data_IF_906952242840
#
_entry.id   IF_906952242840
#
_cell.length_a   1.000
_cell.length_b   1.000
_cell.length_c   1.000
_cell.angle_alpha   90.00
_cell.angle_beta   90.00
_cell.angle_gamma   90.00
#
_symmetry.space_group_name_H-M   'P 1'
#
loop_
_entity.id
_entity.type
_entity.pdbx_description
1 polymer ?
#
# COMPACT_ATOMS: atom_id res chain seq x y z
N UNK A 1 8.58 19.11 -6.79
CA UNK A 1 9.32 17.01 -6.80
C UNK A 1 10.00 17.41 -6.04
N UNK A 2 11.17 18.05 -5.79
CA UNK A 2 12.20 18.32 -4.73
C UNK A 2 11.31 17.89 -3.49
N UNK A 3 10.56 19.16 -3.26
CA UNK A 3 9.60 19.04 -2.29
C UNK A 3 8.89 18.32 -1.75
N UNK A 4 8.39 17.32 -2.65
CA UNK A 4 7.32 16.27 -1.97
C UNK A 4 8.17 15.27 -1.50
N UNK A 5 9.48 14.97 -2.46
CA UNK A 5 10.00 13.60 -1.79
C UNK A 5 10.76 14.55 0.02
N UNK A 6 10.94 15.62 -0.07
CA UNK A 6 11.37 16.26 1.25
C UNK A 6 10.81 15.72 2.05
N UNK A 7 8.72 16.01 1.92
CA UNK A 7 7.98 15.85 2.76
C UNK A 7 7.93 14.96 3.08
N UNK A 8 7.67 13.56 2.11
CA UNK A 8 7.67 11.96 2.04
C UNK A 8 8.94 11.72 3.07
N UNK A 9 10.20 12.33 3.18
CA UNK A 9 10.85 11.75 3.81
C UNK A 9 10.93 12.09 5.32
N UNK A 10 10.74 13.59 5.57
CA UNK A 10 9.81 14.01 6.92
C UNK A 10 9.08 13.16 7.53
N UNK A 11 7.83 12.67 7.10
CA UNK A 11 6.71 12.41 7.28
C UNK A 11 7.60 10.93 7.81
N UNK A 12 8.06 10.04 6.96
CA UNK A 12 8.55 8.97 7.24
C UNK A 12 8.90 8.94 8.73
N UNK A 13 10.29 9.92 8.77
CA UNK A 13 10.72 10.28 9.92
C UNK A 13 10.08 10.09 11.24
N UNK A 14 9.12 11.09 11.62
CA UNK A 14 8.14 11.62 11.75
C UNK A 14 7.09 10.26 12.89
N UNK A 15 6.82 9.12 11.56
CA UNK A 15 6.06 7.87 11.89
C UNK A 15 6.91 7.42 12.50
N UNK A 16 8.31 7.07 11.83
CA UNK A 16 8.85 5.92 12.85
C UNK A 16 9.14 6.42 14.38
N UNK A 17 9.36 7.63 14.50
CA UNK A 17 9.60 8.17 15.68
C UNK A 17 8.57 8.00 16.81
N UNK A 18 7.10 8.37 16.21
CA UNK A 18 6.05 7.86 17.21
C UNK A 18 6.20 6.68 17.28
N UNK A 19 6.56 5.61 16.52
CA UNK A 19 6.35 4.32 16.60
C UNK A 19 7.67 3.24 17.64
N UNK A 20 8.47 4.33 17.65
CA UNK A 20 9.69 3.72 18.41
C UNK A 20 9.55 2.59 19.70
N UNK A 21 8.97 3.03 20.12
CA UNK A 21 8.53 1.92 21.46
C UNK A 21 7.65 1.13 21.39
N UNK A 22 7.08 0.81 20.39
CA UNK A 22 6.00 0.25 19.78
C UNK A 22 6.31 -1.68 19.87
N UNK A 23 5.82 -2.17 20.52
CA UNK A 23 6.29 -4.19 20.31
C UNK A 23 5.62 -4.60 18.95
N UNK A 24 6.21 -4.52 17.97
CA UNK A 24 5.56 -5.55 16.84
C UNK A 24 5.28 -3.99 15.61
N UNK A 25 6.12 -2.98 15.75
CA UNK A 25 5.79 -1.45 14.87
C UNK A 25 5.62 -1.66 13.79
N UNK A 26 5.91 -2.44 12.93
CA UNK A 26 5.65 -2.51 11.02
C UNK A 26 4.71 -2.35 10.96
N UNK A 27 3.49 -3.31 11.21
CA UNK A 27 2.32 -3.01 10.90
C UNK A 27 1.47 -1.50 10.76
N UNK A 28 1.62 -1.33 11.84
CA UNK A 28 1.27 0.52 12.11
C UNK A 28 1.98 1.49 11.79
N UNK A 29 3.10 1.20 11.31
CA UNK A 29 4.27 2.28 10.55
C UNK A 29 3.45 1.97 8.88
N UNK A 30 3.71 0.57 8.38
CA UNK A 30 2.76 0.43 7.24
C UNK A 30 1.89 1.61 6.77
N UNK A 31 0.93 0.84 7.82
CA UNK A 31 -0.52 1.78 7.93
C UNK A 31 -0.23 3.08 7.63
N UNK A 32 0.64 3.59 8.40
CA UNK A 32 0.49 5.25 8.43
C UNK A 32 1.50 6.05 7.66
N UNK A 33 2.33 5.09 7.03
CA UNK A 33 3.00 5.51 5.65
C UNK A 33 2.45 5.76 4.77
N UNK A 34 1.05 4.59 4.19
CA UNK A 34 0.33 4.71 3.45
C UNK A 34 -0.69 5.69 3.24
N UNK A 35 -1.27 5.75 4.41
CA UNK A 35 -2.32 6.61 5.19
C UNK A 35 -1.97 8.13 4.65
N UNK A 36 -0.69 8.54 5.11
CA UNK A 36 -0.13 9.76 4.83
C UNK A 36 0.65 9.86 3.16
N UNK A 37 1.06 8.89 3.01
CA UNK A 37 2.30 9.27 1.64
C UNK A 37 0.68 8.68 0.20
N UNK A 38 0.44 7.76 0.58
CA UNK A 38 -0.68 7.06 -0.44
C UNK A 38 0.08 5.69 -0.98
N UNK A 39 1.22 5.34 -0.98
CA UNK A 39 1.75 4.18 -0.96
C UNK A 39 2.95 4.08 -0.62
N UNK A 40 3.42 2.31 -0.52
CA UNK A 40 4.99 2.00 -0.16
C UNK A 40 6.04 1.65 -0.87
N UNK A 41 6.74 2.85 -1.22
CA UNK A 41 7.83 2.96 -2.47
C UNK A 41 9.13 1.91 -1.76
N UNK A 42 9.96 1.62 -2.28
CA UNK A 42 10.82 0.98 -2.51
C UNK A 42 11.90 1.71 -1.29
N UNK A 43 11.52 2.93 -1.57
CA UNK A 43 12.99 3.75 -0.54
C UNK A 43 12.26 3.71 0.93
N UNK A 44 10.86 3.89 0.69
CA UNK A 44 10.32 3.79 2.42
C UNK A 44 10.33 2.30 2.97
N UNK A 45 10.50 0.91 2.18
CA UNK A 45 10.86 -0.53 2.81
C UNK A 45 12.44 0.11 3.42
N UNK A 46 13.09 0.43 2.09
CA UNK A 46 14.47 0.17 2.64
C UNK A 46 14.86 0.73 4.01
N UNK A 47 14.29 2.02 4.30
CA UNK A 47 14.36 2.99 5.43
C UNK A 47 13.35 2.34 6.62
N UNK A 48 12.64 1.56 6.67
CA UNK A 48 11.83 0.92 7.44
C UNK A 48 12.47 0.18 8.16
N UNK A 49 13.35 -1.21 7.18
CA UNK A 49 14.60 -2.11 7.68
C UNK A 49 15.04 -1.61 8.33
N UNK A 50 15.80 -0.57 7.82
CA UNK A 50 17.06 -0.24 9.06
C UNK A 50 16.60 0.56 10.65
N UNK A 51 15.82 1.01 10.03
CA UNK A 51 15.36 1.63 11.10
C UNK A 51 15.04 0.87 12.46
N UNK A 52 13.99 -0.61 11.70
CA UNK A 52 13.34 -1.65 12.72
C UNK A 52 14.45 -2.75 12.54
N UNK A 53 16.30 -2.77 12.15
CA UNK A 53 16.84 -3.37 12.17
C UNK A 53 16.04 -4.90 11.53
N UNK A 54 15.38 -4.80 10.79
CA UNK A 54 15.19 -6.06 9.74
C UNK A 54 15.60 -6.04 8.31
N UNK A 55 15.68 -6.88 7.70
CA UNK A 55 15.99 -6.95 6.46
C UNK A 55 15.07 -6.28 5.30
N UNK A 56 15.33 -5.91 4.23
CA UNK A 56 14.24 -5.72 3.22
C UNK A 56 13.67 -6.75 2.19
N UNK A 57 13.93 -7.77 2.85
CA UNK A 57 13.14 -8.72 2.24
C UNK A 57 12.10 -9.19 3.24
N UNK A 58 11.77 -8.69 4.46
CA UNK A 58 11.42 -8.57 5.28
C UNK A 58 10.20 -7.59 5.44
N UNK A 59 10.55 -7.06 4.98
CA UNK A 59 9.57 -5.78 4.74
C UNK A 59 8.81 -6.05 4.07
N UNK A 60 9.17 -6.22 2.98
CA UNK A 60 8.81 -6.62 1.27
C UNK A 60 7.80 -7.64 1.41
N UNK A 61 8.07 -8.85 2.03
CA UNK A 61 6.98 -10.03 2.37
C UNK A 61 6.08 -9.11 2.99
N UNK A 62 6.32 -8.44 3.96
CA UNK A 62 5.02 -8.12 4.81
C UNK A 62 4.33 -7.29 3.87
N UNK A 63 4.57 -6.40 2.91
CA UNK A 63 4.20 -5.66 2.19
C UNK A 63 3.61 -6.24 1.05
N UNK A 64 3.95 -7.38 0.70
CA UNK A 64 3.50 -7.70 -0.30
C UNK A 64 2.53 -9.05 -0.19
N UNK A 65 2.45 -9.39 1.20
CA UNK A 65 1.54 -10.54 1.94
C UNK A 65 0.13 -9.69 2.21
N UNK A 66 -0.03 -8.27 2.41
CA UNK A 66 -1.20 -7.52 2.66
C UNK A 66 -1.34 -7.15 1.58
N UNK A 67 -2.62 -7.21 0.90
CA UNK A 67 -2.99 -6.81 -0.40
C UNK A 67 -3.75 -5.56 -0.46
N UNK A 68 -4.03 -4.90 1.13
CA UNK A 68 -4.00 -3.42 1.82
C UNK A 68 -2.65 -2.90 1.19
N UNK A 69 -1.54 -3.00 1.10
CA UNK A 69 -0.67 -1.99 0.97
C UNK A 69 -0.54 -2.06 -0.77
N UNK A 70 -0.30 -1.06 -0.97
CA UNK A 70 0.24 -0.68 -2.44
C UNK A 70 1.81 -0.20 -2.48
N UNK A 71 2.25 -0.70 -3.52
CA UNK A 71 3.79 0.17 -3.81
C UNK A 71 3.73 0.91 -4.83
N UNK A 72 2.88 1.03 -5.86
CA UNK A 72 2.94 2.47 -6.51
C UNK A 72 1.63 3.59 -6.09
N UNK A 73 1.66 4.76 -6.31
CA UNK A 73 0.17 6.06 -6.45
C UNK A 73 -0.36 5.34 -7.33
N UNK A 74 -1.52 5.24 -6.03
CA UNK A 74 -2.84 4.78 -6.60
C UNK A 74 -3.90 6.03 -7.46
N UNK A 75 -4.67 5.48 -8.37
CA UNK A 75 -5.19 6.79 -9.14
C UNK A 75 -6.35 7.44 -7.68
N UNK A 76 -6.60 8.48 -8.50
CA UNK A 76 -7.91 9.79 -7.76
C UNK A 76 -8.60 8.53 -7.02
N UNK A 77 -9.42 7.54 -8.01
CA UNK A 77 -10.38 7.34 -7.44
C UNK A 77 -10.29 5.63 -7.31
N UNK A 78 -10.19 5.37 -5.90
CA UNK A 78 -9.90 3.22 -6.04
C UNK A 78 -11.21 2.78 -6.37
N UNK A 79 -11.21 1.52 -6.59
CA UNK A 79 -12.51 0.84 -6.94
C UNK A 79 -12.19 -0.88 -6.06
N UNK A 80 -12.86 -1.50 -5.06
CA UNK A 80 -12.38 -2.46 -4.63
C UNK A 80 -13.43 -3.26 -5.42
N UNK A 81 -13.44 -4.34 -5.79
CA UNK A 81 -14.04 -5.40 -5.95
C UNK A 81 -14.28 -6.70 -5.32
N UNK A 82 -15.36 -7.06 -4.54
CA UNK A 82 -15.08 -8.32 -3.46
C UNK A 82 -14.88 -9.73 -4.17
N UNK A 83 -14.02 -10.52 -4.31
CA UNK A 83 -14.11 -11.56 -4.67
C UNK A 83 -13.93 -12.85 -3.37
N UNK A 84 -14.31 -12.56 -2.28
CA UNK A 84 -14.74 -13.69 -1.42
C UNK A 84 -15.31 -14.36 -1.94
N UNK A 85 -15.65 -15.62 -0.88
CA UNK A 85 -16.20 -17.16 -1.34
C UNK A 85 -18.22 -16.38 -1.59
N UNK A 86 -18.62 -16.17 -0.85
CA UNK A 86 -19.85 -15.68 -0.78
C UNK A 86 -20.32 -14.54 -2.05
N UNK A 87 -19.02 -13.74 -2.21
CA UNK A 87 -19.46 -12.78 -3.42
C UNK A 87 -19.06 -13.94 -4.59
N UNK A 88 -17.92 -14.72 -5.02
CA UNK A 88 -17.57 -16.02 -5.93
C UNK A 88 -19.77 -16.31 -6.36
N UNK A 89 -20.24 -17.12 -5.58
CA UNK A 89 -21.48 -17.80 -5.46
C UNK A 89 -22.64 -17.00 -6.18
N UNK A 90 -22.47 -15.41 -6.09
CA UNK A 90 -23.04 -14.40 -6.40
C UNK A 90 -22.73 -13.72 -7.97
N UNK A 91 -21.70 -14.62 -8.85
CA UNK A 91 -21.91 -14.20 -9.87
C UNK A 91 -19.94 -12.39 -9.58
N UNK A 92 -19.90 -12.46 -8.81
CA UNK A 92 -18.37 -11.51 -8.58
C UNK A 92 -17.68 -11.32 -10.28
N UNK A 93 -17.62 -12.28 -10.49
CA UNK A 93 -16.91 -12.20 -11.93
C UNK A 93 -17.32 -11.55 -12.65
N UNK A 94 -18.76 -11.73 -12.99
CA UNK A 94 -19.42 -10.75 -14.02
C UNK A 94 -18.98 -8.99 -13.85
N UNK A 95 -19.51 -8.76 -12.19
CA UNK A 95 -19.05 -7.72 -11.78
C UNK A 95 -17.87 -6.96 -11.86
N UNK A 96 -16.36 -7.42 -12.12
CA UNK A 96 -15.13 -7.28 -12.51
C UNK A 96 -15.15 -7.41 -13.68
N UNK A 97 -15.98 -8.38 -14.58
CA UNK A 97 -15.52 -8.01 -15.81
C UNK A 97 -16.39 -6.89 -16.29
N UNK A 98 -17.62 -6.89 -16.09
CA UNK A 98 -18.13 -5.52 -15.83
C UNK A 98 -17.43 -4.10 -15.54
N UNK A 99 -16.97 -4.01 -14.79
CA UNK A 99 -16.43 -3.15 -13.72
C UNK A 99 -14.77 -2.21 -14.97
N UNK A 100 -14.21 -3.94 -15.37
CA UNK A 100 -12.92 -3.62 -16.10
C UNK A 100 -13.32 -2.67 -17.47
N UNK A 101 -14.27 -3.36 -18.30
CA UNK A 101 -14.90 -2.94 -19.61
C UNK A 101 -15.24 -1.22 -19.39
N UNK A 102 -15.82 -0.83 -18.35
CA UNK A 102 -16.76 0.57 -17.90
C UNK A 102 -15.54 1.36 -17.83
N UNK A 103 -14.67 0.68 -16.92
CA UNK A 103 -13.57 1.69 -16.56
C UNK A 103 -12.05 1.91 -17.65
N UNK A 104 -12.41 0.65 -18.11
CA UNK A 104 -11.16 0.73 -19.57
C UNK A 104 -9.67 0.43 -18.56
N UNK A 105 -10.01 -0.56 -17.47
CA UNK A 105 -8.58 -0.74 -16.89
C UNK A 105 -8.72 -2.23 -16.14
N UNK A 106 -7.65 -2.88 -16.07
CA UNK A 106 -7.54 -4.05 -15.45
C UNK A 106 -6.90 -4.18 -13.78
N UNK A 107 -7.14 -5.38 -13.34
CA UNK A 107 -7.16 -5.58 -11.46
C UNK A 107 -5.63 -5.09 -11.55
N UNK A 108 -5.23 -4.26 -11.04
CA UNK A 108 -4.82 -3.69 -10.11
C UNK A 108 -3.69 -2.38 -11.25
N UNK A 109 -4.36 -2.24 -12.12
CA UNK A 109 -4.26 -0.73 -13.31
C UNK A 109 -4.94 0.27 -12.75
N UNK A 110 -4.34 1.52 -13.46
CA UNK A 110 -5.05 3.01 -13.10
C UNK A 110 -5.14 3.23 -14.35
N UNK A 111 -6.46 4.02 -14.64
CA UNK A 111 -6.38 4.50 -16.13
C UNK A 111 -5.75 6.05 -16.33
N UNK A 112 -5.77 6.42 -18.01
CA UNK A 112 -4.88 7.39 -17.73
C UNK A 112 -5.83 8.76 -17.52
#
# INVERSE_FOLDING_TARGET
>A
MVATELDNDANLERILAEHAGMDGPLLPILHAVQDTVGHISPAHVARIAKALNLSRAEVHGVVSFYHYFRQHEPGRHVVHVCRAEACQAMHCEQTEQHARRELGVDSGGTSA
#
